data_IF_934919174711
#
_entry.id   IF_934919174711
#
_cell.length_a   1.000
_cell.length_b   1.000
_cell.length_c   1.000
_cell.angle_alpha   90.00
_cell.angle_beta   90.00
_cell.angle_gamma   90.00
#
_symmetry.space_group_name_H-M   'P 1'
#
loop_
_entity.id
_entity.type
_entity.pdbx_description
1 polymer ?
#
# COMPACT_ATOMS: atom_id res chain seq x y z
N UNK A 1 -38.14 -50.96 -155.45
CA UNK A 1 -39.34 -50.75 -154.64
C UNK A 1 -38.78 -51.19 -153.20
N UNK A 2 -38.50 -52.31 -153.05
CA UNK A 2 -38.12 -53.21 -151.82
C UNK A 2 -36.26 -52.37 -151.13
N UNK A 3 -35.55 -51.90 -151.66
CA UNK A 3 -34.30 -51.41 -151.58
C UNK A 3 -34.84 -49.95 -150.74
N UNK A 4 -35.47 -49.13 -151.15
CA UNK A 4 -36.15 -47.89 -150.94
C UNK A 4 -36.81 -48.14 -149.00
N UNK A 5 -37.68 -48.99 -149.20
CA UNK A 5 -38.40 -49.59 -148.28
C UNK A 5 -37.76 -50.27 -146.89
N UNK A 6 -36.48 -50.72 -147.17
CA UNK A 6 -35.38 -51.08 -146.31
C UNK A 6 -34.42 -50.00 -145.88
N UNK A 7 -34.24 -49.09 -146.78
CA UNK A 7 -33.63 -47.49 -146.38
C UNK A 7 -33.87 -47.02 -145.40
N UNK A 8 -35.32 -46.71 -145.25
CA UNK A 8 -36.50 -45.89 -144.69
C UNK A 8 -36.61 -46.51 -143.42
N UNK A 9 -36.69 -47.92 -143.13
CA UNK A 9 -36.86 -48.88 -142.43
C UNK A 9 -35.77 -48.41 -141.59
N UNK A 10 -34.74 -48.46 -141.60
CA UNK A 10 -33.01 -48.12 -140.97
C UNK A 10 -33.15 -46.75 -140.68
N UNK A 11 -33.31 -45.68 -141.86
CA UNK A 11 -33.49 -44.11 -141.38
C UNK A 11 -33.83 -44.42 -139.90
N UNK A 12 -35.52 -44.60 -139.98
CA UNK A 12 -36.23 -44.58 -138.45
C UNK A 12 -35.51 -45.16 -137.19
N UNK A 13 -35.12 -46.46 -137.80
CA UNK A 13 -34.31 -47.02 -136.77
C UNK A 13 -33.17 -45.69 -136.01
N UNK A 14 -32.53 -45.34 -136.54
CA UNK A 14 -31.65 -44.02 -136.37
C UNK A 14 -31.88 -43.44 -136.01
N UNK A 15 -33.39 -42.97 -136.63
CA UNK A 15 -33.69 -41.69 -135.60
C UNK A 15 -34.33 -42.01 -134.18
N UNK A 16 -35.09 -42.95 -134.27
CA UNK A 16 -35.31 -43.64 -132.39
C UNK A 16 -34.18 -43.44 -132.08
N UNK A 17 -32.77 -44.37 -132.24
CA UNK A 17 -31.66 -44.77 -131.30
C UNK A 17 -31.22 -43.10 -130.75
N UNK A 18 -31.05 -42.18 -131.96
CA UNK A 18 -30.49 -41.00 -131.54
C UNK A 18 -31.51 -40.00 -130.64
N UNK A 19 -33.31 -40.03 -130.84
CA UNK A 19 -34.14 -39.37 -129.73
C UNK A 19 -33.70 -40.02 -128.31
N UNK A 20 -33.37 -41.54 -128.40
CA UNK A 20 -33.32 -42.62 -127.17
C UNK A 20 -32.55 -41.90 -126.15
N UNK A 21 -31.18 -41.65 -127.30
CA UNK A 21 -29.66 -41.02 -126.98
C UNK A 21 -29.84 -39.75 -126.46
N UNK A 22 -31.09 -38.78 -127.14
CA UNK A 22 -30.93 -37.01 -126.06
C UNK A 22 -31.50 -37.39 -125.35
N UNK A 23 -32.68 -38.12 -124.79
CA UNK A 23 -33.43 -38.26 -123.64
C UNK A 23 -32.83 -38.27 -122.85
N UNK A 24 -31.50 -39.53 -122.83
CA UNK A 24 -30.64 -40.04 -121.53
C UNK A 24 -29.84 -39.12 -121.61
N UNK A 25 -29.57 -38.25 -122.21
CA UNK A 25 -28.22 -36.94 -122.25
C UNK A 25 -29.17 -35.72 -121.36
N UNK A 26 -30.29 -35.67 -122.15
CA UNK A 26 -31.20 -34.88 -121.31
C UNK A 26 -31.12 -34.55 -119.82
N UNK A 27 -31.45 -36.41 -119.61
CA UNK A 27 -32.11 -36.34 -118.14
C UNK A 27 -30.38 -36.53 -117.13
N UNK A 28 -29.56 -36.59 -117.81
CA UNK A 28 -28.14 -36.76 -117.04
C UNK A 28 -27.76 -35.40 -116.85
N UNK A 29 -27.95 -34.18 -118.16
CA UNK A 29 -28.00 -33.47 -117.61
C UNK A 29 -28.36 -32.12 -117.10
N UNK A 30 -29.65 -33.11 -116.71
CA UNK A 30 -30.54 -32.38 -115.78
C UNK A 30 -30.20 -32.72 -114.23
N UNK A 31 -29.87 -34.41 -114.37
CA UNK A 31 -29.18 -34.61 -112.91
C UNK A 31 -28.02 -33.78 -112.38
N UNK A 32 -27.20 -33.78 -113.43
CA UNK A 32 -25.57 -32.72 -113.26
C UNK A 32 -25.93 -31.07 -112.77
N UNK A 33 -26.87 -30.62 -113.20
CA UNK A 33 -27.40 -29.44 -113.29
C UNK A 33 -28.20 -29.40 -111.68
N UNK A 34 -28.84 -30.17 -111.07
CA UNK A 34 -29.42 -29.93 -110.35
C UNK A 34 -28.22 -30.59 -108.75
N UNK A 35 -27.38 -31.55 -109.09
CA UNK A 35 -26.39 -31.70 -108.48
C UNK A 35 -25.01 -30.19 -108.32
N UNK A 36 -25.12 -29.58 -108.97
CA UNK A 36 -24.30 -28.24 -109.17
C UNK A 36 -25.06 -27.07 -108.53
N UNK A 37 -26.01 -26.93 -108.48
CA UNK A 37 -27.15 -26.19 -107.89
C UNK A 37 -26.78 -26.16 -106.31
N UNK A 38 -27.18 -27.46 -106.02
CA UNK A 38 -27.00 -28.36 -104.91
C UNK A 38 -25.95 -27.83 -103.67
N UNK A 39 -24.68 -28.10 -104.59
CA UNK A 39 -23.29 -27.65 -103.83
C UNK A 39 -22.83 -26.25 -104.14
N UNK A 40 -23.47 -25.96 -104.70
CA UNK A 40 -23.42 -24.19 -105.09
C UNK A 40 -24.04 -23.70 -103.66
N UNK A 41 -25.09 -24.05 -103.39
CA UNK A 41 -25.73 -23.42 -101.85
C UNK A 41 -24.99 -24.18 -101.15
N UNK A 42 -24.27 -25.28 -100.94
CA UNK A 42 -23.76 -25.87 -99.91
C UNK A 42 -22.16 -24.93 -99.59
N UNK A 43 -21.74 -25.02 -100.79
CA UNK A 43 -20.62 -23.87 -100.60
C UNK A 43 -20.89 -22.24 -99.89
N UNK A 44 -22.02 -22.09 -100.33
CA UNK A 44 -22.32 -20.75 -99.79
C UNK A 44 -22.80 -20.48 -98.61
N UNK A 45 -23.30 -21.74 -97.69
CA UNK A 45 -23.77 -21.91 -96.58
C UNK A 45 -22.31 -22.28 -95.69
N UNK A 46 -21.41 -22.63 -96.50
CA UNK A 46 -19.84 -23.34 -95.55
C UNK A 46 -19.32 -21.73 -95.70
N UNK A 47 -18.83 -20.83 -96.72
CA UNK A 47 -18.87 -19.71 -97.20
C UNK A 47 -19.46 -18.70 -95.63
N UNK A 48 -20.85 -18.91 -95.69
CA UNK A 48 -21.21 -17.93 -94.30
C UNK A 48 -20.87 -18.42 -93.04
N UNK A 49 -20.81 -20.11 -92.61
CA UNK A 49 -20.11 -20.59 -91.46
C UNK A 49 -19.34 -20.09 -90.90
N UNK A 50 -18.19 -19.98 -92.48
CA UNK A 50 -17.01 -19.91 -91.67
C UNK A 50 -16.47 -18.15 -91.62
N UNK A 51 -16.99 -17.51 -92.18
CA UNK A 51 -17.18 -15.89 -92.10
C UNK A 51 -17.74 -16.01 -90.21
N UNK A 52 -18.64 -16.52 -89.91
CA UNK A 52 -19.55 -16.12 -88.82
C UNK A 52 -18.48 -16.71 -87.59
N UNK A 53 -17.54 -17.96 -87.72
CA UNK A 53 -16.60 -18.76 -87.23
C UNK A 53 -15.18 -17.09 -86.90
N UNK A 54 -14.81 -16.73 -88.05
CA UNK A 54 -13.67 -15.96 -87.93
C UNK A 54 -14.17 -14.59 -86.92
N UNK A 55 -15.49 -14.10 -86.97
CA UNK A 55 -15.70 -12.99 -85.69
C UNK A 55 -16.04 -13.10 -84.54
N UNK A 56 -16.61 -14.82 -84.47
CA UNK A 56 -16.37 -15.12 -83.08
C UNK A 56 -14.92 -15.53 -81.96
N UNK A 57 -13.81 -15.93 -83.13
CA UNK A 57 -12.37 -15.66 -83.04
C UNK A 57 -12.16 -14.86 -82.72
N UNK A 58 -12.17 -13.57 -83.60
CA UNK A 58 -11.68 -12.52 -83.19
C UNK A 58 -12.21 -11.43 -81.48
N UNK A 59 -13.18 -11.59 -81.34
CA UNK A 59 -14.76 -11.76 -80.51
C UNK A 59 -13.92 -12.38 -79.36
N UNK A 60 -13.16 -13.85 -79.24
CA UNK A 60 -12.46 -14.58 -77.86
C UNK A 60 -11.21 -13.87 -77.98
N UNK A 61 -10.73 -13.61 -78.75
CA UNK A 61 -9.43 -12.66 -78.20
C UNK A 61 -9.36 -11.80 -77.92
N UNK A 62 -10.29 -11.18 -78.27
CA UNK A 62 -10.29 -9.56 -77.56
C UNK A 62 -10.57 -9.67 -75.95
N UNK A 63 -12.07 -10.93 -75.71
CA UNK A 63 -12.21 -11.07 -74.11
C UNK A 63 -11.11 -12.03 -73.59
N UNK A 64 -10.36 -12.64 -74.28
CA UNK A 64 -9.27 -13.25 -73.94
C UNK A 64 -7.85 -12.15 -73.24
N UNK A 65 -7.78 -11.22 -74.38
CA UNK A 65 -6.96 -10.30 -74.20
C UNK A 65 -7.14 -9.47 -72.68
N UNK A 66 -8.51 -9.03 -72.61
CA UNK A 66 -9.01 -8.20 -71.00
C UNK A 66 -8.81 -9.35 -69.95
N UNK A 67 -9.11 -10.39 -69.85
CA UNK A 67 -8.68 -11.44 -68.86
C UNK A 67 -7.37 -11.69 -68.49
N UNK A 68 -6.24 -11.72 -69.44
CA UNK A 68 -5.03 -11.38 -69.30
C UNK A 68 -4.60 -10.31 -68.68
N UNK A 69 -5.51 -9.05 -68.75
CA UNK A 69 -4.87 -8.14 -68.43
C UNK A 69 -5.19 -7.83 -66.88
N UNK A 70 -6.89 -8.67 -66.68
CA UNK A 70 -6.77 -8.57 -65.39
C UNK A 70 -5.93 -9.33 -64.44
N UNK A 71 -5.65 -10.68 -65.28
CA UNK A 71 -5.04 -11.22 -64.18
C UNK A 71 -3.81 -10.86 -63.94
N UNK A 72 -2.98 -10.40 -64.77
CA UNK A 72 -1.64 -9.10 -64.64
C UNK A 72 -2.25 -8.28 -63.43
N UNK A 73 -2.84 -7.52 -63.55
CA UNK A 73 -2.93 -6.49 -62.60
C UNK A 73 -3.21 -6.97 -61.40
N UNK A 74 -4.15 -8.43 -60.87
CA UNK A 74 -4.55 -8.79 -59.60
C UNK A 74 -3.26 -9.43 -59.28
N UNK A 75 -2.08 -10.36 -60.18
CA UNK A 75 -0.89 -10.69 -59.60
C UNK A 75 0.19 -9.50 -59.11
N UNK A 76 -0.35 -7.99 -59.65
CA UNK A 76 0.67 -7.02 -59.57
C UNK A 76 0.28 -7.04 -57.77
N UNK A 77 -1.14 -6.82 -57.77
CA UNK A 77 -1.72 -6.49 -55.93
C UNK A 77 -1.37 -7.40 -55.09
N UNK A 78 -1.64 -8.89 -55.75
CA UNK A 78 -0.98 -10.02 -54.56
C UNK A 78 0.32 -9.96 -54.35
N UNK A 79 1.70 -9.21 -55.08
CA UNK A 79 3.18 -9.56 -54.83
C UNK A 79 3.46 -7.94 -54.12
N UNK A 80 2.59 -7.41 -53.95
CA UNK A 80 2.39 -5.70 -53.42
C UNK A 80 2.27 -6.07 -51.65
N UNK A 81 0.85 -7.00 -51.69
CA UNK A 81 0.31 -7.37 -50.59
C UNK A 81 1.09 -8.02 -49.42
N UNK A 82 2.01 -9.11 -50.55
CA UNK A 82 2.88 -10.13 -49.78
C UNK A 82 4.24 -9.28 -49.32
N UNK A 83 4.57 -8.74 -49.81
CA UNK A 83 5.35 -7.55 -49.63
C UNK A 83 5.46 -6.80 -48.59
N UNK A 84 4.26 -6.21 -48.06
CA UNK A 84 3.62 -5.47 -46.98
C UNK A 84 3.57 -6.64 -45.74
N UNK A 85 2.82 -7.76 -46.24
CA UNK A 85 2.91 -8.63 -45.20
C UNK A 85 3.93 -8.84 -44.59
N UNK A 86 4.93 -8.79 -45.19
CA UNK A 86 6.53 -9.67 -44.88
C UNK A 86 7.04 -8.13 -43.73
N UNK A 87 6.68 -6.96 -44.30
CA UNK A 87 7.22 -5.61 -43.70
C UNK A 87 6.56 -5.81 -42.32
N UNK A 88 5.25 -6.38 -42.53
CA UNK A 88 4.62 -6.06 -40.71
C UNK A 88 4.75 -6.99 -40.23
N UNK A 89 4.91 -8.59 -40.95
CA UNK A 89 5.82 -9.44 -39.95
C UNK A 89 7.30 -9.46 -38.87
N UNK A 90 7.86 -8.46 -39.83
CA UNK A 90 9.31 -8.11 -39.37
C UNK A 90 8.67 -7.15 -38.20
N UNK A 91 8.02 -6.12 -38.43
CA UNK A 91 7.71 -5.04 -37.53
C UNK A 91 7.17 -5.48 -35.77
N UNK A 92 6.05 -6.38 -36.24
CA UNK A 92 5.59 -7.12 -35.20
C UNK A 92 6.65 -8.23 -34.26
N UNK A 93 7.49 -8.40 -35.01
CA UNK A 93 8.89 -9.71 -34.25
C UNK A 93 9.80 -8.30 -33.35
N UNK A 94 10.31 -7.10 -33.96
CA UNK A 94 10.79 -6.31 -33.28
C UNK A 94 10.34 -5.75 -31.91
N UNK A 95 8.85 -5.75 -32.31
CA UNK A 95 7.92 -5.31 -31.14
C UNK A 95 7.29 -6.21 -30.03
N UNK A 96 7.64 -6.99 -30.29
CA UNK A 96 7.75 -8.26 -29.38
C UNK A 96 8.78 -8.10 -28.64
N UNK A 97 10.28 -8.20 -29.12
CA UNK A 97 11.17 -8.21 -28.77
C UNK A 97 11.35 -7.04 -27.59
N UNK A 98 10.85 -5.87 -28.25
CA UNK A 98 11.34 -5.05 -26.99
C UNK A 98 10.09 -5.13 -25.97
N UNK A 99 8.74 -5.47 -26.57
CA UNK A 99 8.13 -5.85 -24.91
C UNK A 99 8.57 -6.94 -23.64
N UNK A 100 9.80 -8.24 -24.88
CA UNK A 100 10.30 -8.90 -23.88
C UNK A 100 11.33 -8.14 -22.93
N UNK A 101 11.80 -7.49 -23.58
CA UNK A 101 13.02 -6.74 -22.90
C UNK A 101 12.61 -5.59 -21.72
N UNK A 102 11.58 -4.98 -22.08
CA UNK A 102 11.20 -4.21 -21.14
C UNK A 102 10.92 -4.58 -19.81
N UNK A 103 9.75 -6.12 -20.05
CA UNK A 103 8.74 -6.74 -19.24
C UNK A 103 10.18 -7.46 -18.03
N UNK A 104 11.32 -7.81 -18.68
CA UNK A 104 12.81 -7.90 -18.07
C UNK A 104 13.41 -7.03 -17.29
N UNK A 105 13.11 -5.96 -17.50
CA UNK A 105 13.71 -4.38 -17.13
C UNK A 105 12.68 -4.61 -15.92
N UNK A 106 11.57 -4.33 -16.13
CA UNK A 106 10.62 -3.91 -15.18
C UNK A 106 10.64 -5.12 -13.69
N UNK A 107 10.39 -5.89 -14.09
CA UNK A 107 10.89 -7.66 -13.37
C UNK A 107 12.17 -7.27 -12.26
N UNK A 108 13.12 -6.95 -12.91
CA UNK A 108 14.61 -6.52 -12.19
C UNK A 108 14.36 -5.37 -11.18
N UNK A 109 13.39 -4.18 -11.89
CA UNK A 109 13.45 -2.75 -11.58
C UNK A 109 12.13 -3.36 -9.59
N UNK A 110 11.39 -4.33 -9.84
CA UNK A 110 10.66 -4.77 -8.78
C UNK A 110 10.94 -5.49 -7.93
N UNK A 111 12.28 -6.19 -8.33
CA UNK A 111 13.03 -7.14 -7.48
C UNK A 111 13.76 -6.25 -6.37
N UNK A 112 14.66 -5.03 -7.22
CA UNK A 112 15.64 -4.28 -6.49
C UNK A 112 15.28 -3.41 -5.52
N UNK A 113 13.57 -2.77 -5.85
CA UNK A 113 13.01 -1.90 -4.81
C UNK A 113 12.14 -3.16 -3.69
N UNK A 114 11.74 -4.20 -4.03
CA UNK A 114 11.20 -5.35 -2.63
C UNK A 114 12.14 -5.22 -1.91
N UNK A 115 13.78 -5.78 -2.46
CA UNK A 115 14.49 -5.48 -1.43
C UNK A 115 14.87 -4.66 -0.44
N UNK A 116 15.02 -3.39 -1.79
CA UNK A 116 15.43 -2.22 -0.47
C UNK A 116 14.09 -2.23 0.60
N UNK A 117 13.08 -2.57 0.50
CA UNK A 117 11.70 -1.83 1.27
C UNK A 117 12.32 -3.22 2.59
N UNK A 118 12.55 -4.13 1.95
CA UNK A 118 12.92 -5.45 3.24
C UNK A 118 14.26 -4.84 4.23
N UNK A 119 15.34 -4.30 3.63
CA UNK A 119 16.33 -4.01 3.71
C UNK A 119 16.15 -2.87 4.92
N UNK A 120 14.76 -2.15 4.78
CA UNK A 120 14.72 -0.68 5.41
C UNK A 120 14.16 -1.25 6.77
N UNK A 121 12.75 -1.82 6.31
CA UNK A 121 12.28 -2.77 7.52
C UNK A 121 12.93 -3.19 8.19
N UNK A 122 14.06 -3.89 8.20
CA UNK A 122 15.30 -4.96 9.00
C UNK A 122 15.91 -4.01 10.05
N UNK A 123 16.09 -2.55 9.38
CA UNK A 123 17.10 -1.81 9.98
C UNK A 123 16.10 -1.08 10.75
N UNK A 124 14.43 -0.91 10.89
CA UNK A 124 13.68 0.24 11.41
C UNK A 124 13.36 -0.95 12.72
N UNK A 125 13.15 -2.35 12.54
CA UNK A 125 13.43 -2.88 13.27
C UNK A 125 13.97 -3.17 14.48
N UNK A 126 15.50 -3.59 13.84
CA UNK A 126 16.59 -3.19 14.86
C UNK A 126 16.48 -2.34 15.69
N UNK A 127 16.43 -0.79 15.15
CA UNK A 127 16.42 0.28 16.08
C UNK A 127 15.21 0.48 16.88
N UNK A 128 14.35 0.00 16.93
CA UNK A 128 13.05 -0.05 17.49
C UNK A 128 13.15 -1.90 18.86
N UNK A 129 14.42 -2.33 18.16
CA UNK A 129 14.42 -3.58 18.94
C UNK A 129 15.97 -3.25 20.15
N UNK A 130 16.28 -2.60 19.07
CA UNK A 130 17.73 -1.80 20.13
C UNK A 130 17.56 -1.84 21.68
N UNK A 131 18.66 -2.47 22.42
CA UNK A 131 18.47 -2.15 23.49
C UNK A 131 18.55 -0.95 24.16
N UNK A 132 19.25 -0.31 23.63
CA UNK A 132 19.98 1.59 23.84
C UNK A 132 18.65 2.02 23.97
N UNK A 133 17.88 1.61 22.79
CA UNK A 133 16.13 2.51 22.88
C UNK A 133 15.59 2.26 24.08
N UNK A 134 15.36 0.80 24.43
CA UNK A 134 14.75 0.12 25.59
C UNK A 134 14.89 0.94 27.02
N UNK A 135 16.07 0.78 26.76
CA UNK A 135 16.70 0.97 28.36
C UNK A 135 16.93 2.34 28.25
N UNK A 136 16.92 3.21 27.29
CA UNK A 136 16.46 4.73 27.74
C UNK A 136 14.83 4.88 27.87
N UNK A 137 13.56 4.13 26.80
CA UNK A 137 12.62 4.11 27.62
C UNK A 137 12.50 3.99 29.09
N UNK A 138 12.93 2.78 29.66
CA UNK A 138 12.85 2.76 31.19
C UNK A 138 13.37 3.75 32.04
N UNK A 139 14.89 4.40 31.67
CA UNK A 139 15.34 5.42 32.24
C UNK A 139 14.28 6.89 32.59
N UNK A 140 13.90 6.84 31.40
CA UNK A 140 13.21 8.12 30.96
C UNK A 140 11.49 8.03 31.95
N UNK A 141 11.10 7.27 32.02
CA UNK A 141 9.80 6.61 32.95
C UNK A 141 10.28 6.73 34.37
N UNK A 142 11.71 5.96 34.63
CA UNK A 142 12.23 6.00 36.07
C UNK A 142 12.52 7.64 36.46
N UNK A 143 12.74 8.65 35.38
CA UNK A 143 13.03 9.72 35.77
C UNK A 143 11.84 9.97 35.84
N UNK A 144 10.94 10.16 35.08
CA UNK A 144 9.46 10.30 35.43
C UNK A 144 8.88 10.40 36.45
N UNK A 145 8.96 8.99 36.92
CA UNK A 145 8.21 8.89 38.26
C UNK A 145 9.09 9.16 39.99
N UNK A 146 10.11 9.23 39.56
CA UNK A 146 11.17 10.00 40.17
C UNK A 146 10.88 12.05 40.35
N UNK A 147 10.41 12.19 39.22
CA UNK A 147 10.03 13.61 39.35
C UNK A 147 8.84 14.16 40.30
N UNK A 148 7.88 13.18 39.94
CA UNK A 148 6.43 12.92 40.39
C UNK A 148 6.46 13.24 41.97
N UNK A 149 7.62 11.97 42.51
CA UNK A 149 7.65 12.18 44.16
C UNK A 149 8.20 13.46 44.40
N UNK A 150 9.47 13.92 43.54
CA UNK A 150 9.71 15.21 44.51
C UNK A 150 8.47 16.20 44.34
N UNK A 151 7.58 16.23 43.46
CA UNK A 151 6.41 17.63 42.98
C UNK A 151 5.71 17.08 44.34
N UNK A 152 5.99 15.63 45.01
CA UNK A 152 4.59 15.47 46.30
C UNK A 152 5.78 15.73 47.29
N UNK A 153 6.59 15.70 47.87
CA UNK A 153 7.48 15.93 48.36
C UNK A 153 7.35 17.46 48.14
N UNK A 154 7.66 18.39 47.69
CA UNK A 154 7.77 19.91 47.55
C UNK A 154 6.06 20.89 48.15
N UNK A 155 5.24 19.78 47.50
CA UNK A 155 3.72 20.53 47.83
C UNK A 155 3.99 19.92 49.70
N UNK A 156 4.55 19.04 49.68
CA UNK A 156 4.27 18.86 51.56
C UNK A 156 5.04 19.76 52.29
N UNK A 157 6.49 19.91 52.09
CA UNK A 157 7.11 20.96 52.48
C UNK A 157 6.86 22.08 52.28
N UNK A 158 5.96 22.80 51.21
CA UNK A 158 5.58 24.16 51.14
C UNK A 158 4.74 24.11 52.26
N UNK A 159 3.26 23.08 52.50
CA UNK A 159 2.50 23.70 53.39
C UNK A 159 3.21 23.39 55.24
N UNK A 160 4.19 22.45 55.18
CA UNK A 160 4.90 22.94 56.64
C UNK A 160 5.28 24.34 56.53
N UNK A 161 5.94 24.86 55.60
CA UNK A 161 6.65 26.09 55.52
C UNK A 161 5.47 27.42 56.15
N UNK A 162 4.55 27.11 55.26
CA UNK A 162 3.36 27.82 55.78
C UNK A 162 3.00 27.59 56.98
N UNK A 163 2.83 26.42 57.78
CA UNK A 163 2.01 25.64 59.04
C UNK A 163 3.21 26.64 60.03
N UNK A 164 4.66 27.05 59.77
CA UNK A 164 5.74 27.27 60.61
C UNK A 164 5.42 28.75 60.59
N UNK A 165 5.38 29.37 59.01
CA UNK A 165 5.42 30.69 59.51
C UNK A 165 4.28 31.30 59.83
N UNK A 166 2.93 30.43 60.30
CA UNK A 166 1.94 30.94 60.75
C UNK A 166 2.15 30.80 62.59
N UNK A 167 2.42 29.76 62.54
CA UNK A 167 3.23 29.47 64.35
C UNK A 167 4.46 31.05 64.65
N UNK A 168 5.01 31.02 63.65
CA UNK A 168 5.84 32.05 63.99
C UNK A 168 5.55 33.41 64.17
N UNK A 169 4.28 33.96 63.26
CA UNK A 169 3.50 34.90 63.65
C UNK A 169 2.46 35.26 64.65
N UNK A 170 2.15 33.93 65.40
CA UNK A 170 1.47 34.06 66.64
C UNK A 170 2.31 33.79 67.75
N UNK A 171 3.55 33.15 67.62
CA UNK A 171 4.59 33.66 68.60
C UNK A 171 5.19 35.16 68.56
N UNK A 172 5.04 35.79 67.57
CA UNK A 172 5.59 37.68 67.15
C UNK A 172 4.13 38.20 68.24
N UNK A 173 2.67 37.60 67.68
CA UNK A 173 1.80 38.15 68.40
C UNK A 173 1.95 38.03 70.17
N UNK A 174 2.20 37.14 70.78
CA UNK A 174 2.52 37.08 71.86
C UNK A 174 3.41 37.46 72.57
N UNK A 175 4.79 37.68 71.49
CA UNK A 175 5.89 38.35 72.26
C UNK A 175 5.38 39.71 72.49
N UNK A 176 4.46 40.44 71.69
CA UNK A 176 4.44 41.81 71.95
C UNK A 176 3.27 41.97 73.17
N UNK A 177 2.80 41.20 73.64
CA UNK A 177 1.74 40.91 75.16
C UNK A 177 2.70 41.00 76.50
N UNK A 178 4.07 40.72 75.95
CA UNK A 178 5.09 40.60 77.58
C UNK A 178 4.84 42.22 77.85
N UNK A 179 5.13 42.34 79.01
CA UNK A 179 5.83 43.82 79.74
C UNK A 179 7.04 43.97 79.14
N UNK A 180 7.28 45.50 78.88
CA UNK A 180 8.50 46.42 78.34
C UNK A 180 9.89 45.99 79.09
N UNK A 181 9.89 45.79 80.11
CA UNK A 181 11.03 45.37 81.39
C UNK A 181 11.62 43.51 80.90
N UNK A 182 10.60 42.89 80.81
CA UNK A 182 11.16 41.81 79.87
C UNK A 182 11.67 41.69 78.86
N UNK A 183 10.90 42.33 77.93
CA UNK A 183 11.79 42.44 76.30
C UNK A 183 13.34 43.49 76.38
N UNK A 184 13.30 43.88 77.16
CA UNK A 184 14.72 44.98 77.49
C UNK A 184 15.89 44.40 78.26
N UNK A 185 15.28 42.68 79.15
CA UNK A 185 16.47 42.26 79.21
C UNK A 185 16.99 41.00 79.09
N UNK A 186 18.73 41.14 78.86
CA UNK A 186 19.53 40.32 78.12
C UNK A 186 18.77 38.92 78.57
N UNK A 187 18.93 37.40 77.60
CA UNK A 187 18.69 36.59 77.79
C UNK A 187 19.81 36.04 78.73
N UNK A 188 21.38 36.14 79.27
CA UNK A 188 21.96 35.82 80.01
C UNK A 188 21.64 36.19 81.21
N UNK A 189 21.19 37.54 81.08
CA UNK A 189 20.99 38.04 82.76
C UNK A 189 19.63 37.29 83.27
N UNK A 190 18.68 36.80 82.27
CA UNK A 190 17.52 36.57 82.34
C UNK A 190 17.82 34.71 82.71
N UNK A 191 18.87 34.09 82.31
CA UNK A 191 19.44 32.71 82.70
C UNK A 191 19.88 32.77 83.97
N UNK A 192 20.82 34.01 84.48
CA UNK A 192 21.68 34.20 85.68
C UNK A 192 20.36 34.12 86.21
N UNK A 193 19.52 35.16 86.61
CA UNK A 193 18.16 35.05 87.87
C UNK A 193 17.63 34.32 87.80
N UNK A 194 17.45 33.40 86.78
CA UNK A 194 16.76 32.27 87.12
C UNK A 194 17.84 31.15 87.80
N UNK A 195 18.82 31.23 87.56
CA UNK A 195 19.90 30.22 88.12
C UNK A 195 19.74 30.53 89.83
N UNK A 196 19.76 32.15 89.82
CA UNK A 196 19.86 32.54 91.39
C UNK A 196 18.89 31.81 92.10
N UNK A 197 17.63 31.81 91.11
CA UNK A 197 16.12 31.55 92.10
C UNK A 197 16.57 29.81 92.54
N UNK A 198 17.13 29.12 91.51
CA UNK A 198 16.85 27.83 91.92
C UNK A 198 17.52 27.46 92.60
N UNK A 199 19.03 28.48 92.93
CA UNK A 199 19.69 27.80 94.26
C UNK A 199 19.17 28.39 95.57
N UNK A 200 18.29 29.82 95.65
CA UNK A 200 17.88 30.07 96.62
C UNK A 200 16.39 29.08 97.38
N UNK A 201 15.73 28.28 95.95
CA UNK A 201 14.60 27.42 96.00
C UNK A 201 15.36 26.33 97.08
N UNK A 202 16.74 26.00 96.59
CA UNK A 202 17.52 25.11 97.45
C UNK A 202 18.21 24.93 98.50
N UNK A 203 17.97 26.20 99.08
CA UNK A 203 18.67 27.02 100.19
C UNK A 203 17.84 26.90 101.27
N UNK A 204 16.52 27.53 100.81
CA UNK A 204 15.09 27.15 101.59
C UNK A 204 14.48 25.78 102.06
N UNK A 205 14.89 24.90 101.32
CA UNK A 205 14.49 23.45 100.66
C UNK A 205 15.52 22.77 102.06
N UNK A 206 16.60 23.33 102.33
CA UNK A 206 17.92 22.58 103.01
C UNK A 206 17.18 23.30 104.57
N UNK A 207 17.32 24.69 104.63
CA UNK A 207 16.98 25.42 105.62
C UNK A 207 15.29 24.93 106.11
N UNK A 208 14.31 24.35 105.70
CA UNK A 208 13.10 23.47 106.35
C UNK A 208 13.62 22.06 106.43
N UNK A 209 14.26 21.38 105.59
CA UNK A 209 15.01 20.48 106.03
C UNK A 209 15.42 20.13 107.65
N UNK A 210 15.89 21.14 107.66
CA UNK A 210 16.84 21.47 109.34
C UNK A 210 16.00 21.62 109.86
N UNK A 211 15.40 22.41 110.20
CA UNK A 211 14.04 22.51 111.09
C UNK A 211 13.50 21.59 111.30
N UNK A 212 12.85 20.80 110.21
CA UNK A 212 12.06 19.16 110.42
C UNK A 212 13.22 18.41 111.25
N UNK A 213 14.56 18.30 111.36
CA UNK A 213 15.41 17.46 111.97
C UNK A 213 15.50 17.99 113.44
N UNK A 214 15.34 19.22 113.49
CA UNK A 214 15.68 19.87 114.64
C UNK A 214 14.17 19.87 115.75
N UNK A 215 12.71 19.77 114.95
CA UNK A 215 11.56 19.80 115.26
C UNK A 215 11.82 17.88 115.70
N UNK A 216 12.03 16.87 114.97
CA UNK A 216 12.56 15.44 115.44
C UNK A 216 12.97 15.38 116.77
N UNK A 217 14.90 16.06 116.77
CA UNK A 217 15.11 15.81 117.56
C UNK A 217 14.16 16.47 119.14
N UNK A 218 13.77 17.73 118.85
CA UNK A 218 12.70 17.96 120.34
C UNK A 218 11.36 16.88 120.48
N UNK A 219 11.25 15.75 119.76
CA UNK A 219 9.86 15.00 120.08
C UNK A 219 10.75 13.98 120.81
N UNK A 220 12.40 13.80 120.74
CA UNK A 220 13.17 12.38 121.39
C UNK A 220 13.55 13.05 122.69
N UNK A 221 13.02 13.86 123.39
CA UNK A 221 13.05 14.67 124.77
C UNK A 221 11.92 14.04 125.31
N UNK A 222 12.66 12.85 126.39
CA UNK A 222 11.51 12.28 127.42
C UNK A 222 12.22 12.86 128.82
N UNK A 223 11.61 12.85 129.86
CA UNK A 223 11.63 13.18 131.44
C UNK A 223 10.63 12.55 131.87
N UNK A 224 11.14 11.97 133.13
CA UNK A 224 10.67 10.83 134.03
C UNK A 224 10.34 11.50 135.39
N UNK A 225 9.13 12.04 135.64
CA UNK A 225 8.96 12.74 136.92
C UNK A 225 8.76 12.12 137.89
N UNK A 226 9.22 11.67 139.27
CA UNK A 226 8.61 10.58 140.12
C UNK A 226 8.27 11.36 141.18
N UNK A 227 6.75 11.04 141.39
CA UNK A 227 5.63 11.63 142.66
C UNK A 227 6.18 11.11 143.62
N UNK A 228 5.87 11.88 144.73
CA UNK A 228 5.73 11.39 145.96
C UNK A 228 5.24 10.35 146.40
N UNK A 229 4.15 9.82 145.82
CA UNK A 229 3.65 8.31 146.17
C UNK A 229 4.18 6.93 145.56
N UNK A 230 5.63 7.43 144.76
CA UNK A 230 6.41 6.13 144.55
C UNK A 230 6.36 5.49 142.97
N UNK A 231 5.23 6.37 142.60
CA UNK A 231 5.10 5.94 140.96
C UNK A 231 6.03 6.86 139.97
N UNK A 232 6.51 6.73 138.76
CA UNK A 232 7.10 7.27 137.50
C UNK A 232 6.27 7.89 136.88
N UNK A 233 6.27 9.12 135.74
CA UNK A 233 5.72 9.35 134.98
C UNK A 233 6.59 9.77 133.54
N UNK A 234 6.21 9.50 132.48
CA UNK A 234 7.01 9.85 131.80
C UNK A 234 6.55 10.71 130.61
N UNK A 235 6.82 11.98 131.03
CA UNK A 235 6.15 13.23 129.84
C UNK A 235 6.97 13.09 128.82
N UNK A 236 6.54 13.56 127.62
CA UNK A 236 7.13 13.57 126.37
C UNK A 236 6.37 14.70 125.83
N UNK A 237 6.87 15.51 124.99
CA UNK A 237 6.79 16.61 124.24
C UNK A 237 5.33 15.65 122.81
N UNK A 238 3.88 15.89 123.32
CA UNK A 238 3.15 15.74 122.11
C UNK A 238 3.20 16.52 120.96
N UNK A 239 3.34 16.90 119.96
CA UNK A 239 3.17 18.02 119.28
C UNK A 239 1.72 17.33 117.93
N UNK A 240 1.06 17.86 118.13
CA UNK A 240 0.14 17.09 117.04
C UNK A 240 -0.12 18.30 115.87
#
# INVERSE_FOLDING_TARGET
MEEYLQYMKTLRSQMNDVEDLAAKLSVEEEMQLTNIRTLENDIDSAKSEIKQLNEDTEKMKAAKGEICSKILETHKRIASLESDTSKLTQTLELIQQERVGLSTKLTEKRAYYSKVADDMNAKLQEQQGSDANKNLITELNSAKAQLDEILTLKAKVLMENNKIKLAIQDMKCRENEFKAELKAADITALEEEYNALLADKAGETEYLQSLEKQVEKLKEIRHVVKCACGEEYTVALNME
#
